data_IF_586556460937
#
_entry.id   IF_586556460937
#
_cell.length_a   1.000
_cell.length_b   1.000
_cell.length_c   1.000
_cell.angle_alpha   90.00
_cell.angle_beta   90.00
_cell.angle_gamma   90.00
#
_symmetry.space_group_name_H-M   'P 1'
#
loop_
_entity.id
_entity.type
_entity.pdbx_description
1 polymer ?
#
# COMPACT_ATOMS: atom_id res chain seq x y z
N UNK A 1 -14.11 27.71 15.34
CA UNK A 1 -14.12 26.28 15.41
C UNK A 1 -13.88 25.64 14.70
N UNK A 2 -12.20 24.96 14.65
CA UNK A 2 -11.85 24.03 13.66
C UNK A 2 -12.24 22.79 13.76
N UNK A 3 -12.46 22.26 12.63
CA UNK A 3 -12.98 20.76 12.24
C UNK A 3 -11.96 19.83 12.59
N UNK A 4 -11.92 19.34 13.58
CA UNK A 4 -11.30 18.02 14.21
C UNK A 4 -11.49 17.21 13.39
N UNK A 5 -10.88 16.88 12.36
CA UNK A 5 -11.01 15.79 11.37
C UNK A 5 -10.38 14.14 12.19
N UNK A 6 -11.99 13.58 11.95
CA UNK A 6 -11.73 12.13 12.72
C UNK A 6 -11.29 11.46 11.67
N UNK A 7 -10.24 10.79 12.15
CA UNK A 7 -9.47 9.95 11.23
C UNK A 7 -10.13 8.81 12.37
N UNK A 8 -11.09 8.10 11.74
CA UNK A 8 -11.10 6.97 11.91
C UNK A 8 -9.97 6.15 11.63
N UNK A 9 -9.84 5.06 12.61
CA UNK A 9 -8.75 3.84 12.55
C UNK A 9 -9.64 3.06 11.84
N UNK A 10 -9.02 3.27 10.67
CA UNK A 10 -10.16 2.20 9.96
C UNK A 10 -8.97 0.66 9.81
N UNK A 11 -9.64 -0.23 10.80
CA UNK A 11 -8.75 -1.63 10.60
C UNK A 11 -8.97 -2.36 9.22
N UNK A 12 -7.99 -2.68 8.53
CA UNK A 12 -8.26 -3.30 7.69
C UNK A 12 -7.32 -4.79 7.36
N UNK A 13 -8.57 -6.00 7.07
CA UNK A 13 -8.01 -7.30 6.69
C UNK A 13 -6.73 -7.14 5.23
N UNK A 14 -5.75 -7.82 5.27
CA UNK A 14 -5.01 -8.35 4.01
C UNK A 14 -4.56 -9.48 3.93
N UNK A 15 -4.87 -10.35 2.98
CA UNK A 15 -4.00 -11.50 3.12
C UNK A 15 -2.61 -11.34 2.49
N UNK A 16 -1.77 -11.54 3.35
CA UNK A 16 -0.16 -12.08 3.12
C UNK A 16 0.27 -13.59 3.10
N UNK A 17 1.43 -13.10 2.03
CA UNK A 17 2.18 -14.28 2.10
C UNK A 17 3.09 -14.84 3.58
N UNK A 18 2.72 -16.17 3.57
CA UNK A 18 3.22 -16.53 4.95
C UNK A 18 4.42 -15.74 5.12
N UNK A 19 5.03 -16.32 3.98
CA UNK A 19 6.99 -16.17 4.02
C UNK A 19 6.50 -14.72 4.32
N UNK A 20 5.94 -13.51 4.25
CA UNK A 20 6.33 -12.09 4.21
C UNK A 20 5.69 -12.07 5.71
N UNK A 21 4.78 -12.72 6.09
CA UNK A 21 4.63 -12.73 7.71
C UNK A 21 5.55 -12.95 8.54
N UNK A 22 6.14 -13.79 8.56
CA UNK A 22 6.97 -14.42 9.50
C UNK A 22 8.31 -13.39 9.27
N UNK A 23 9.11 -12.92 7.84
CA UNK A 23 9.82 -11.50 7.84
C UNK A 23 9.67 -10.46 8.77
N UNK A 24 8.14 -9.98 9.25
CA UNK A 24 7.67 -8.58 9.71
C UNK A 24 7.75 -9.03 11.38
N UNK A 25 7.44 -10.40 11.69
CA UNK A 25 7.65 -10.80 12.66
C UNK A 25 9.08 -10.71 13.29
N UNK A 26 10.16 -11.11 12.59
CA UNK A 26 11.30 -10.85 12.56
C UNK A 26 11.93 -9.83 12.80
N UNK A 27 11.10 -8.43 12.04
CA UNK A 27 11.83 -7.20 12.17
C UNK A 27 11.31 -6.87 13.66
N UNK A 28 9.81 -6.86 13.65
CA UNK A 28 9.40 -6.61 14.75
C UNK A 28 10.03 -6.94 16.06
N UNK A 29 10.32 -7.97 16.17
CA UNK A 29 11.36 -8.62 17.26
C UNK A 29 12.92 -7.59 17.96
N UNK A 30 13.10 -7.08 16.36
CA UNK A 30 14.46 -6.22 16.52
C UNK A 30 14.12 -4.72 16.94
N UNK A 31 13.10 -4.80 17.10
CA UNK A 31 12.49 -3.10 17.17
C UNK A 31 11.36 -3.30 18.52
N UNK A 32 12.42 -2.59 19.73
CA UNK A 32 11.52 -2.62 20.94
C UNK A 32 10.13 -1.95 20.90
N UNK A 33 9.17 -2.41 21.34
CA UNK A 33 7.93 -2.29 21.66
C UNK A 33 6.96 -1.68 20.22
N UNK A 34 7.42 -2.06 19.37
CA UNK A 34 6.73 -2.17 18.16
C UNK A 34 5.26 -3.38 17.90
N UNK A 35 4.33 -3.11 17.13
CA UNK A 35 3.46 -4.27 17.21
C UNK A 35 3.55 -3.96 15.37
N UNK A 36 3.00 -5.50 14.87
CA UNK A 36 2.93 -5.62 12.97
C UNK A 36 1.97 -4.47 12.70
N UNK A 37 0.96 -4.56 13.27
CA UNK A 37 0.16 -3.30 12.40
C UNK A 37 1.07 -1.91 12.17
N UNK A 38 1.87 -1.45 13.26
CA UNK A 38 2.61 -0.32 13.25
C UNK A 38 3.48 -0.76 12.60
N UNK A 39 4.00 -1.36 12.41
CA UNK A 39 5.22 -1.58 11.71
C UNK A 39 5.26 -1.67 9.89
N UNK A 40 3.72 -2.05 9.87
CA UNK A 40 3.51 -2.11 8.66
C UNK A 40 2.81 -0.68 7.82
N UNK A 41 1.67 0.49 9.18
CA UNK A 41 1.84 1.43 8.26
C UNK A 41 2.96 2.35 8.58
N UNK A 42 4.07 2.32 9.25
CA UNK A 42 5.71 3.29 9.09
C UNK A 42 6.17 2.51 7.59
N UNK A 43 6.43 1.19 7.27
CA UNK A 43 6.93 0.96 6.20
C UNK A 43 5.80 1.40 4.92
N UNK A 44 4.19 1.61 4.73
CA UNK A 44 3.19 1.76 3.89
C UNK A 44 3.61 3.78 3.63
N UNK A 45 3.67 4.14 5.15
CA UNK A 45 3.80 5.28 4.62
C UNK A 45 5.24 5.78 4.06
N UNK A 46 6.32 5.40 4.32
CA UNK A 46 7.82 5.32 4.28
C UNK A 46 8.04 4.99 2.40
N UNK A 47 6.80 3.96 2.14
CA UNK A 47 6.57 3.76 0.58
C UNK A 47 5.86 5.00 -0.25
N UNK A 48 4.80 5.60 0.18
CA UNK A 48 4.16 6.52 -0.46
C UNK A 48 4.86 7.74 -0.53
N UNK A 49 5.71 7.91 1.17
CA UNK A 49 6.29 8.94 0.89
C UNK A 49 7.59 8.98 -0.20
N UNK A 50 7.97 7.89 -0.62
CA UNK A 50 9.12 7.80 -2.00
C UNK A 50 8.51 7.78 -2.98
N UNK A 51 6.77 7.96 -3.65
CA UNK A 51 6.21 7.69 -4.92
C UNK A 51 5.93 6.36 -5.26
N UNK A 52 5.84 5.87 -3.97
CA UNK A 52 5.64 3.76 -4.14
C UNK A 52 4.19 3.74 -5.32
N UNK A 53 3.81 4.99 -5.14
CA UNK A 53 2.13 4.71 -5.70
C UNK A 53 2.03 4.90 -7.54
N UNK A 54 3.35 5.88 -7.69
CA UNK A 54 3.83 6.62 -9.24
C UNK A 54 4.44 5.03 -9.49
N UNK A 55 5.39 4.50 -8.71
CA UNK A 55 6.07 2.76 -9.07
C UNK A 55 5.19 2.38 -9.64
N UNK A 56 3.89 1.86 -8.62
CA UNK A 56 3.20 1.16 -9.30
C UNK A 56 2.10 1.16 -10.46
N UNK A 57 1.97 2.96 -10.47
CA UNK A 57 0.42 2.94 -11.48
C UNK A 57 1.59 4.28 -12.36
N UNK A 58 3.26 4.06 -13.51
CA UNK A 58 2.77 4.42 -14.10
C UNK A 58 2.20 5.42 -14.98
N UNK A 59 2.80 6.46 -14.86
CA UNK A 59 1.59 7.56 -15.74
C UNK A 59 1.61 7.01 -17.20
N UNK A 60 0.35 6.44 -17.39
CA UNK A 60 0.14 6.02 -19.10
C UNK A 60 -0.25 7.41 -19.52
N UNK A 61 0.86 7.56 -20.67
CA UNK A 61 0.51 8.68 -20.88
C UNK A 61 -0.75 9.02 -22.11
N UNK A 62 -1.90 7.60 -22.15
CA UNK A 62 -2.85 7.87 -22.69
C UNK A 62 -3.86 7.73 -21.41
N UNK A 63 -4.89 9.16 -21.78
CA UNK A 63 -5.85 8.89 -20.91
C UNK A 63 -6.97 8.28 -20.96
N UNK A 64 -6.65 7.15 -20.58
CA UNK A 64 -7.64 6.06 -20.87
C UNK A 64 -8.63 6.08 -19.51
N UNK A 65 -9.88 6.18 -19.93
CA UNK A 65 -10.76 6.92 -19.10
C UNK A 65 -11.14 4.90 -19.15
N UNK A 66 -10.72 4.33 -17.94
CA UNK A 66 -11.25 3.11 -17.93
C UNK A 66 -12.69 2.80 -17.50
N UNK A 67 -13.48 3.05 -18.23
CA UNK A 67 -14.70 3.25 -18.02
C UNK A 67 -15.41 1.74 -18.47
N UNK A 68 -14.61 1.38 -20.08
CA UNK A 68 -15.01 -0.02 -20.28
C UNK A 68 -14.07 -0.47 -21.81
N UNK A 69 -13.88 -1.45 -21.28
CA UNK A 69 -13.35 -2.77 -22.27
C UNK A 69 -11.80 -2.34 -22.52
N UNK A 70 -11.21 -4.23 -22.65
CA UNK A 70 -9.73 -4.53 -23.20
C UNK A 70 -10.06 -3.79 -24.38
N UNK A 71 -8.29 -2.98 -23.70
CA UNK A 71 -6.93 -2.27 -24.47
C UNK A 71 -6.08 -3.21 -24.08
N UNK A 72 -4.72 -3.97 -24.57
CA UNK A 72 -3.85 -4.24 -25.10
C UNK A 72 -3.46 -3.43 -24.54
N UNK A 73 -3.12 -2.36 -23.50
CA UNK A 73 -2.20 -1.51 -23.15
C UNK A 73 -1.15 -2.47 -22.28
N UNK A 74 0.08 -2.26 -22.74
CA UNK A 74 1.50 -2.95 -22.45
C UNK A 74 1.89 -2.17 -20.72
N UNK A 75 0.88 -1.74 -20.51
CA UNK A 75 1.02 -1.63 -18.93
C UNK A 75 0.64 -3.13 -18.18
N UNK A 76 2.15 -3.69 -17.51
CA UNK A 76 1.55 -4.38 -16.58
C UNK A 76 1.69 -4.64 -15.15
N UNK A 77 -0.02 -4.02 -15.15
CA UNK A 77 -0.48 -4.12 -14.09
C UNK A 77 -0.71 -5.32 -13.52
N UNK A 78 -0.12 -5.43 -12.70
CA UNK A 78 -0.15 -7.05 -11.87
C UNK A 78 -1.49 -7.20 -11.42
N UNK A 79 -1.83 -8.36 -12.44
CA UNK A 79 -3.19 -9.07 -11.78
C UNK A 79 -3.86 -8.65 -10.61
N UNK A 80 -5.07 -8.50 -10.93
CA UNK A 80 -5.90 -8.69 -10.10
C UNK A 80 -6.83 -9.83 -9.92
#
# INVERSE_FOLDING_TARGET
>A
MGRRSHYAITKVSADLPAALVQQLDGWKGEIQGINRSRLISDLLRWALDRGAVDELYPECEFDHKHADAEADCGCHCVTC
#
